data_IF_954824214067
#
_entry.id   IF_954824214067
#
_cell.length_a   1.000
_cell.length_b   1.000
_cell.length_c   1.000
_cell.angle_alpha   90.00
_cell.angle_beta   90.00
_cell.angle_gamma   90.00
#
_symmetry.space_group_name_H-M   'P 1'
#
loop_
_entity.id
_entity.type
_entity.pdbx_description
1 polymer ?
#
# COMPACT_ATOMS: atom_id res chain seq x y z
N UNK A 1 31.21 4.42 -10.79
CA UNK A 1 30.36 5.42 -10.71
C UNK A 1 29.50 5.07 -9.21
N UNK A 2 29.88 5.91 -8.60
CA UNK A 2 29.38 5.63 -7.05
C UNK A 2 28.16 5.83 -6.59
N UNK A 3 26.91 5.14 -7.14
CA UNK A 3 25.71 5.41 -7.32
C UNK A 3 24.75 3.61 -7.32
N UNK A 4 25.56 2.47 -7.37
CA UNK A 4 24.23 1.35 -6.65
C UNK A 4 24.30 1.20 -5.63
N UNK A 5 22.85 2.04 -5.30
CA UNK A 5 22.15 1.68 -4.02
C UNK A 5 21.66 0.55 -3.96
N UNK A 6 22.34 -0.12 -3.54
CA UNK A 6 22.43 -1.42 -3.22
C UNK A 6 21.24 -1.90 -2.12
N UNK A 7 20.37 -3.42 -1.86
CA UNK A 7 20.19 -3.61 -1.10
C UNK A 7 20.73 -3.39 0.64
N UNK A 8 22.02 -3.55 0.62
CA UNK A 8 22.67 -3.63 2.02
C UNK A 8 22.93 -1.97 2.27
N UNK A 9 22.81 -1.24 1.40
CA UNK A 9 22.77 0.21 1.60
C UNK A 9 21.31 0.81 2.17
N UNK A 10 20.18 0.21 1.61
CA UNK A 10 18.84 0.44 1.97
C UNK A 10 18.71 -0.03 3.41
N UNK A 11 19.34 -0.96 3.66
CA UNK A 11 19.21 -1.93 4.73
C UNK A 11 19.61 -0.89 5.65
N UNK A 12 21.34 -0.33 5.66
CA UNK A 12 21.63 0.51 6.64
C UNK A 12 21.12 1.83 7.51
N UNK A 13 20.30 2.53 5.61
CA UNK A 13 19.33 3.61 5.84
C UNK A 13 17.87 3.38 7.02
N UNK A 14 17.75 2.61 6.52
CA UNK A 14 16.35 1.59 7.44
C UNK A 14 16.89 1.48 8.68
N UNK A 15 18.01 1.11 8.89
CA UNK A 15 18.29 0.96 10.57
C UNK A 15 18.34 2.26 11.10
N UNK A 16 19.01 2.84 10.36
CA UNK A 16 18.99 4.41 10.98
C UNK A 16 17.50 5.12 11.52
N UNK A 17 17.28 5.15 10.27
CA UNK A 17 15.02 5.42 10.46
C UNK A 17 14.73 4.65 11.47
N UNK A 18 15.10 3.27 11.53
CA UNK A 18 14.56 2.95 12.10
C UNK A 18 14.81 3.04 13.97
N UNK A 19 16.18 4.01 14.39
CA UNK A 19 16.74 3.97 15.62
C UNK A 19 15.85 5.42 15.35
N UNK A 20 15.81 6.22 14.42
CA UNK A 20 14.80 7.42 14.89
C UNK A 20 13.18 7.71 15.05
N UNK A 21 12.85 6.99 14.34
CA UNK A 21 11.40 6.71 14.40
C UNK A 21 10.78 5.35 15.40
N UNK A 22 11.46 4.79 15.52
CA UNK A 22 11.40 3.18 16.76
C UNK A 22 10.55 2.59 15.15
N UNK A 23 11.14 0.86 15.80
CA UNK A 23 10.91 0.09 14.81
C UNK A 23 9.21 -0.70 15.16
N UNK A 24 8.82 0.01 16.13
CA UNK A 24 7.25 0.13 16.23
C UNK A 24 6.01 1.08 15.60
N UNK A 25 6.81 2.40 14.98
CA UNK A 25 6.23 3.59 14.34
C UNK A 25 6.06 3.18 12.96
N UNK A 26 7.15 2.66 12.36
CA UNK A 26 7.36 1.82 11.09
C UNK A 26 5.80 1.76 10.75
N UNK A 27 5.30 0.45 10.80
CA UNK A 27 3.97 -0.27 10.84
C UNK A 27 2.88 0.42 11.20
N UNK A 28 3.12 1.31 12.31
CA UNK A 28 2.12 2.31 12.64
C UNK A 28 1.67 3.11 12.07
N UNK A 29 2.47 3.84 10.93
CA UNK A 29 2.48 4.74 9.87
C UNK A 29 2.55 4.14 8.45
N UNK A 30 2.45 2.69 8.48
CA UNK A 30 2.43 1.89 7.52
C UNK A 30 0.64 1.86 7.56
N UNK A 31 0.12 1.26 8.56
CA UNK A 31 -1.07 1.04 8.65
C UNK A 31 -1.71 2.36 8.29
N UNK A 32 -1.62 3.72 9.20
CA UNK A 32 -2.35 4.72 8.41
C UNK A 32 -2.43 5.07 7.20
N UNK A 33 -1.34 5.32 6.16
CA UNK A 33 -0.75 5.28 4.79
C UNK A 33 -1.45 4.41 4.50
N UNK A 34 -1.63 3.41 4.19
CA UNK A 34 -1.96 2.15 3.81
C UNK A 34 -3.84 2.00 3.67
N UNK A 35 -4.57 2.50 4.73
CA UNK A 35 -6.26 2.74 4.72
C UNK A 35 -5.98 4.20 4.04
N UNK A 36 -5.22 5.12 4.33
CA UNK A 36 -5.50 6.39 3.63
C UNK A 36 -5.35 6.36 2.01
N UNK A 37 -4.32 5.04 1.49
CA UNK A 37 -4.11 4.93 0.38
C UNK A 37 -5.14 3.95 -0.04
N UNK A 38 -6.06 2.99 0.48
CA UNK A 38 -7.31 2.36 -0.27
C UNK A 38 -8.18 2.90 -0.11
N UNK A 39 -8.92 4.53 0.55
CA UNK A 39 -9.53 5.34 0.48
C UNK A 39 -9.71 5.86 -0.15
N UNK A 40 -8.06 6.56 -0.51
CA UNK A 40 -8.05 7.17 -1.99
C UNK A 40 -7.62 6.38 -3.18
N UNK A 41 -7.34 5.36 -3.48
CA UNK A 41 -7.78 4.39 -4.48
C UNK A 41 -9.17 3.90 -4.88
N UNK A 42 -9.83 3.95 -3.53
CA UNK A 42 -11.11 3.19 -3.94
C UNK A 42 -11.84 4.53 -4.23
N UNK A 43 -11.83 5.97 -3.77
CA UNK A 43 -12.16 7.71 -4.53
C UNK A 43 -11.91 7.03 -6.02
N UNK A 44 -10.72 7.33 -5.98
CA UNK A 44 -10.27 7.77 -7.58
C UNK A 44 -10.70 6.12 -8.34
N UNK A 45 -10.85 5.07 -8.08
CA UNK A 45 -11.51 3.90 -8.43
C UNK A 45 -12.66 3.70 -8.66
N UNK A 46 -13.44 4.73 -8.05
CA UNK A 46 -14.91 4.87 -8.45
C UNK A 46 -15.12 5.78 -9.30
N UNK A 47 -14.19 6.92 -9.68
CA UNK A 47 -14.25 8.04 -10.42
C UNK A 47 -13.75 7.14 -12.00
N UNK A 48 -13.07 6.12 -11.64
CA UNK A 48 -12.37 5.13 -13.20
C UNK A 48 -13.22 3.84 -13.48
N UNK A 49 -13.79 2.96 -12.75
CA UNK A 49 -14.00 2.02 -13.32
C UNK A 49 -15.23 1.73 -12.51
N UNK A 50 -16.25 1.41 -13.45
CA UNK A 50 -17.33 0.56 -13.00
C UNK A 50 -17.02 -0.98 -13.53
N UNK A 51 -16.27 -2.27 -12.26
CA UNK A 51 -16.24 -3.38 -12.64
C UNK A 51 -18.02 -3.77 -12.28
N UNK A 52 -18.60 -3.16 -13.11
CA UNK A 52 -19.93 -3.98 -13.27
C UNK A 52 -19.50 -5.81 -14.12
N UNK A 53 -19.74 -6.68 -13.34
CA UNK A 53 -19.30 -7.89 -13.78
C UNK A 53 -19.51 -8.98 -12.11
N UNK A 54 -20.28 -8.86 -11.59
CA UNK A 54 -19.99 -10.22 -10.70
C UNK A 54 -21.96 -10.84 -10.13
N UNK A 55 -23.14 -10.08 -11.07
CA UNK A 55 -24.27 -10.20 -9.81
C UNK A 55 -25.08 -10.82 -10.99
N UNK A 56 -24.98 -11.10 -11.99
CA UNK A 56 -25.69 -11.50 -12.88
C UNK A 56 -25.64 -13.67 -13.29
N UNK A 57 -25.08 -14.19 -12.19
CA UNK A 57 -24.98 -15.59 -12.66
C UNK A 57 -25.64 -16.23 -11.71
N UNK A 58 -26.17 -16.07 -10.43
CA UNK A 58 -27.50 -16.75 -9.34
C UNK A 58 -28.93 -16.54 -9.63
N UNK A 59 -29.74 -15.65 -10.57
CA UNK A 59 -30.89 -15.65 -11.17
C UNK A 59 -31.99 -16.58 -12.03
N UNK A 60 -31.19 -17.46 -12.54
CA UNK A 60 -31.96 -17.93 -13.86
C UNK A 60 -32.11 -19.43 -13.82
N UNK A 61 -31.97 -19.72 -12.05
CA UNK A 61 -31.90 -21.05 -11.91
C UNK A 61 -33.02 -21.37 -10.29
N UNK A 62 -33.91 -20.79 -10.52
CA UNK A 62 -34.64 -20.66 -9.14
C UNK A 62 -35.92 -21.31 -9.85
#
# INVERSE_FOLDING_TARGET
MPFNVGPMELIIVLVIALVVLGPKKLPEVGKSLGKGMREFKDSIAGMGGRDDDVDEAKHIKA
#
